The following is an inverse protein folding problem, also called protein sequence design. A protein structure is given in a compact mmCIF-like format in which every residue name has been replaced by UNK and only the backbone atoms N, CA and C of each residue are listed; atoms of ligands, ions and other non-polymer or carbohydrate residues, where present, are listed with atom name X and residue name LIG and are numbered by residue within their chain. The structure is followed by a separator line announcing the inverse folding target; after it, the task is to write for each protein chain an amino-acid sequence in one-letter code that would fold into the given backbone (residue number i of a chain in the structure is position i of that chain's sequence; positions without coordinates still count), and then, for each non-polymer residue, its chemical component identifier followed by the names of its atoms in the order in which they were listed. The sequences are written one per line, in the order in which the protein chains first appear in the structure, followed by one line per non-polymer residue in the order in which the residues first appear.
data_IF_686888446646
#
_entry.id   IF_686888446646
#
_cell.length_a   1.000
_cell.length_b   1.000
_cell.length_c   1.000
_cell.angle_alpha   90.00
_cell.angle_beta   90.00
_cell.angle_gamma   90.00
#
_symmetry.space_group_name_H-M   'P 1'
#
loop_
_entity.id
_entity.type
_entity.pdbx_description
1 polymer ?
#
# COMPACT_ATOMS: atom_id res chain seq x y z
N UNK A 1 9.95 16.96 35.72
CA UNK A 1 9.40 15.44 36.17
C UNK A 1 9.54 14.79 35.15
N UNK A 2 9.71 13.55 35.47
CA UNK A 2 10.82 12.72 34.66
C UNK A 2 10.00 11.41 33.77
N UNK A 3 9.71 11.95 32.34
CA UNK A 3 8.75 11.11 31.20
C UNK A 3 9.23 9.27 31.34
N UNK A 4 8.67 8.52 31.91
CA UNK A 4 9.17 7.33 32.16
C UNK A 4 9.20 6.93 30.30
N UNK A 5 10.18 6.07 30.15
CA UNK A 5 10.57 5.82 29.28
C UNK A 5 10.34 4.39 29.29
N UNK A 6 9.25 3.62 28.60
CA UNK A 6 8.88 2.27 29.34
C UNK A 6 9.72 1.62 28.00
N UNK A 7 11.07 1.09 28.69
CA UNK A 7 11.83 0.20 27.60
C UNK A 7 10.92 -1.19 27.39
N UNK A 8 10.41 -1.32 27.05
CA UNK A 8 10.01 -2.66 26.39
C UNK A 8 11.06 -3.69 25.84
N UNK A 9 11.42 -4.61 25.54
CA UNK A 9 12.31 -5.82 25.30
C UNK A 9 12.21 -5.38 24.29
N UNK A 10 13.54 -4.86 23.37
CA UNK A 10 13.91 -4.82 21.75
C UNK A 10 14.22 -6.40 21.94
N UNK A 11 13.31 -7.26 21.26
CA UNK A 11 13.93 -8.70 20.44
C UNK A 11 14.08 -7.59 19.36
N UNK A 12 15.96 -7.81 19.21
CA UNK A 12 16.39 -7.91 18.41
C UNK A 12 16.36 -8.41 17.17
N UNK A 13 15.18 -7.86 16.13
CA UNK A 13 15.39 -8.81 15.01
C UNK A 13 16.86 -8.26 13.84
N UNK A 14 17.22 -9.41 14.23
CA UNK A 14 18.99 -9.49 13.68
C UNK A 14 19.17 -9.18 12.27
N UNK A 15 18.00 -9.06 11.76
CA UNK A 15 18.05 -9.32 10.11
C UNK A 15 17.31 -7.78 10.01
N UNK A 16 16.74 -7.06 10.33
CA UNK A 16 16.08 -5.51 10.38
C UNK A 16 16.68 -4.38 11.28
N UNK A 17 17.17 -3.37 10.23
CA UNK A 17 17.74 -2.15 10.88
C UNK A 17 16.89 -1.58 11.57
N UNK A 18 17.03 -0.37 12.47
CA UNK A 18 15.97 0.25 12.46
C UNK A 18 16.25 1.65 11.64
N UNK A 19 15.38 1.89 10.77
CA UNK A 19 15.03 3.31 10.09
C UNK A 19 14.73 4.56 10.50
N UNK A 20 15.58 5.44 9.52
CA UNK A 20 15.42 6.75 10.61
C UNK A 20 13.62 7.46 10.05
N UNK A 21 12.75 8.51 10.18
CA UNK A 21 11.63 8.41 10.11
C UNK A 21 11.16 8.65 8.70
N UNK A 22 10.24 8.36 7.96
CA UNK A 22 10.06 8.62 6.70
C UNK A 22 10.44 9.62 5.92
N UNK A 23 11.07 9.72 4.89
CA UNK A 23 11.43 10.95 4.21
C UNK A 23 10.01 10.86 2.58
N UNK A 24 9.86 12.01 2.69
CA UNK A 24 8.74 12.75 1.68
C UNK A 24 9.26 13.25 0.52
N UNK A 25 8.67 12.35 -1.03
CA UNK A 25 9.11 13.05 -2.25
C UNK A 25 8.01 14.45 -2.52
N UNK A 26 8.66 15.28 -3.41
CA UNK A 26 7.91 15.86 -4.08
C UNK A 26 8.54 15.98 -5.64
N UNK A 27 7.45 15.84 -6.72
CA UNK A 27 7.75 15.38 -8.08
C UNK A 27 6.86 16.40 -8.69
N UNK A 28 7.54 17.51 -9.47
CA UNK A 28 6.79 18.22 -10.51
C UNK A 28 7.33 17.75 -11.97
N UNK A 29 6.89 18.40 -13.17
CA UNK A 29 7.53 17.73 -14.35
C UNK A 29 6.63 19.07 -15.07
N UNK A 30 7.80 19.79 -15.64
CA UNK A 30 7.18 21.42 -15.93
C UNK A 30 8.05 21.33 -17.05
N UNK A 31 7.58 21.84 -18.68
CA UNK A 31 8.09 21.64 -19.94
C UNK A 31 9.05 20.64 -20.05
N UNK A 32 8.51 19.44 -19.94
CA UNK A 32 9.21 18.24 -19.93
C UNK A 32 10.66 18.31 -19.27
N UNK A 33 10.58 19.23 -18.11
CA UNK A 33 11.62 19.17 -17.21
C UNK A 33 11.44 18.80 -15.96
N UNK A 34 11.89 17.25 -15.71
CA UNK A 34 11.97 17.22 -14.29
C UNK A 34 12.39 17.56 -13.34
N UNK A 35 11.68 17.97 -11.93
CA UNK A 35 12.12 18.44 -10.87
C UNK A 35 11.74 17.34 -9.48
N UNK A 36 12.64 17.45 -8.38
CA UNK A 36 12.31 16.59 -7.51
C UNK A 36 13.08 16.98 -6.37
N UNK A 37 12.01 17.34 -4.86
CA UNK A 37 12.63 17.72 -3.77
C UNK A 37 12.46 16.92 -2.95
N UNK A 38 13.26 16.11 -1.67
CA UNK A 38 13.19 15.29 -0.98
C UNK A 38 13.01 16.06 0.53
N UNK A 39 12.13 16.24 1.33
CA UNK A 39 11.61 16.23 2.76
C UNK A 39 11.53 15.16 3.66
N UNK A 40 12.27 16.27 4.85
CA UNK A 40 12.31 15.19 6.07
C UNK A 40 10.75 14.59 6.58
N UNK A 41 10.22 14.43 7.83
CA UNK A 41 9.10 13.86 8.09
C UNK A 41 8.05 15.40 8.66
N UNK A 42 8.84 16.58 8.95
CA UNK A 42 8.34 17.58 9.57
C UNK A 42 8.84 18.47 8.44
N UNK A 43 9.31 18.18 7.17
CA UNK A 43 9.02 18.83 5.96
C UNK A 43 9.73 19.71 5.89
N UNK A 44 10.88 19.51 6.65
CA UNK A 44 12.29 20.67 6.05
C UNK A 44 13.34 19.47 4.87
N UNK A 45 13.55 20.66 3.67
CA UNK A 45 14.01 20.15 2.74
C UNK A 45 15.35 19.57 3.34
N UNK A 46 15.56 18.18 2.57
CA UNK A 46 16.55 17.46 2.74
C UNK A 46 17.20 17.21 1.42
N UNK A 47 16.53 17.02 0.43
CA UNK A 47 17.71 17.01 -1.00
C UNK A 47 16.89 17.92 -1.87
N UNK A 48 17.23 18.13 -3.14
CA UNK A 48 17.23 18.33 -4.43
C UNK A 48 17.93 18.14 -5.41
N UNK A 49 17.01 17.26 -6.37
CA UNK A 49 17.08 17.16 -7.67
C UNK A 49 17.64 18.62 -8.57
N UNK A 50 19.35 18.96 -9.10
CA UNK A 50 19.65 20.37 -9.46
C UNK A 50 18.65 20.46 -10.84
N UNK A 51 17.56 20.90 -10.94
CA UNK A 51 17.55 21.95 -12.26
C UNK A 51 18.29 22.35 -13.37
N UNK A 52 18.66 22.01 -14.04
CA UNK A 52 19.95 22.64 -15.01
C UNK A 52 19.37 23.97 -15.90
N UNK A 53 19.49 25.17 -14.89
CA UNK A 53 18.76 26.02 -15.30
C UNK A 53 19.16 26.37 -17.04
N UNK A 54 19.33 25.66 -18.13
CA UNK A 54 19.89 25.98 -19.40
C UNK A 54 19.22 24.84 -20.46
N UNK A 55 18.62 25.91 -21.15
CA UNK A 55 18.11 24.89 -22.34
C UNK A 55 18.50 23.87 -22.55
N UNK A 56 17.41 23.19 -22.69
CA UNK A 56 17.20 21.31 -23.15
C UNK A 56 18.18 20.81 -21.83
N UNK A 57 18.58 21.15 -21.11
CA UNK A 57 19.59 20.05 -20.32
C UNK A 57 18.33 19.17 -19.54
N UNK A 58 18.62 17.86 -19.47
CA UNK A 58 17.69 17.08 -18.83
C UNK A 58 18.31 17.23 -17.37
N UNK A 59 17.51 16.82 -16.39
CA UNK A 59 17.53 16.87 -15.09
C UNK A 59 19.00 15.67 -15.01
N UNK A 60 20.06 16.64 -14.30
CA UNK A 60 21.51 15.89 -14.36
C UNK A 60 21.34 14.09 -12.89
N UNK A 61 20.27 14.27 -12.67
CA UNK A 61 19.96 13.67 -11.17
C UNK A 61 18.81 12.26 -11.45
N UNK A 62 18.94 12.20 -12.82
CA UNK A 62 18.27 10.71 -12.72
C UNK A 62 17.55 11.14 -14.50
N UNK A 63 17.71 9.31 -14.81
CA UNK A 63 17.48 8.89 -16.61
C UNK A 63 16.03 9.04 -16.44
N UNK A 64 15.30 10.07 -16.96
CA UNK A 64 14.36 9.57 -17.49
C UNK A 64 13.56 9.37 -18.95
N UNK A 65 13.75 8.70 -19.53
CA UNK A 65 13.80 7.80 -20.47
C UNK A 65 12.65 8.50 -21.51
N UNK A 66 13.19 9.34 -22.85
CA UNK A 66 12.31 9.59 -24.03
C UNK A 66 10.72 8.94 -24.58
N UNK A 67 11.17 7.81 -24.01
CA UNK A 67 9.35 6.74 -24.33
C UNK A 67 8.57 7.06 -23.53
N UNK A 68 8.63 7.51 -22.63
CA UNK A 68 7.90 7.61 -21.28
C UNK A 68 7.30 9.21 -20.84
N UNK A 69 7.61 10.01 -21.74
CA UNK A 69 7.30 11.27 -21.50
C UNK A 69 5.51 12.04 -21.44
N UNK A 70 4.92 10.86 -21.94
CA UNK A 70 3.37 11.11 -21.32
C UNK A 70 3.10 11.22 -20.37
N UNK A 71 3.58 10.29 -19.67
CA UNK A 71 2.84 9.54 -18.41
C UNK A 71 3.05 10.37 -16.81
N UNK A 72 4.62 11.10 -17.16
CA UNK A 72 5.09 11.75 -16.36
C UNK A 72 4.83 13.51 -15.97
N UNK A 73 4.04 13.93 -16.64
CA UNK A 73 3.31 15.33 -16.91
C UNK A 73 3.05 15.59 -15.65
N UNK A 74 3.18 16.99 -15.39
CA UNK A 74 2.56 17.27 -14.13
C UNK A 74 1.62 18.62 -14.72
N UNK A 75 1.11 18.87 -15.77
CA UNK A 75 0.78 20.14 -16.48
C UNK A 75 -1.08 20.08 -16.55
N UNK A 76 -1.47 18.49 -16.10
CA UNK A 76 -3.18 18.40 -16.39
C UNK A 76 -3.28 17.64 -15.53
N UNK A 77 -4.72 17.22 -15.79
CA UNK A 77 -5.37 16.06 -14.51
C UNK A 77 -5.63 14.89 -15.30
N UNK A 78 -5.81 14.10 -14.37
CA UNK A 78 -5.90 12.41 -14.78
C UNK A 78 -7.87 12.06 -15.55
N UNK A 79 -7.96 13.30 -15.01
CA UNK A 79 -9.68 13.39 -15.37
C UNK A 79 -10.45 12.98 -16.67
N UNK A 80 -9.50 11.97 -17.64
CA UNK A 80 -10.01 11.85 -19.11
C UNK A 80 -9.39 10.62 -19.44
N UNK A 81 -8.45 10.11 -18.90
CA UNK A 81 -7.28 8.89 -20.03
C UNK A 81 -7.42 7.81 -19.19
N UNK A 82 -7.13 6.55 -20.18
CA UNK A 82 -6.99 5.36 -19.89
C UNK A 82 -4.77 5.46 -18.90
N UNK A 83 -4.71 5.21 -18.76
CA UNK A 83 -3.40 4.66 -18.04
C UNK A 83 -2.48 5.23 -19.46
N UNK A 84 -1.75 6.67 -19.14
CA UNK A 84 -1.51 7.57 -20.44
C UNK A 84 -1.18 8.89 -19.42
N UNK A 85 -1.19 9.47 -20.37
CA UNK A 85 -0.89 10.83 -19.75
C UNK A 85 -1.28 11.51 -18.31
N UNK A 86 -0.50 11.51 -17.41
CA UNK A 86 -0.65 12.03 -16.49
C UNK A 86 -0.75 11.36 -15.29
N UNK A 87 -0.93 10.13 -15.46
CA UNK A 87 -0.68 8.93 -14.50
C UNK A 87 0.05 8.87 -13.70
N UNK A 88 1.11 9.30 -13.48
CA UNK A 88 2.20 9.67 -12.27
C UNK A 88 1.02 10.66 -10.81
N UNK A 89 -0.04 10.99 -11.32
CA UNK A 89 -0.80 11.20 -10.24
C UNK A 89 -1.79 10.41 -9.85
N UNK A 90 -2.24 9.09 -10.61
CA UNK A 90 -2.96 8.51 -10.20
C UNK A 90 -3.29 7.63 -8.36
N UNK A 91 -4.38 7.72 -8.25
CA UNK A 91 -4.12 7.22 -6.44
C UNK A 91 -3.50 5.46 -6.44
N UNK A 92 -4.27 4.73 -7.58
CA UNK A 92 -3.78 3.54 -7.73
C UNK A 92 -2.39 3.37 -8.14
N UNK A 93 -1.35 4.20 -8.50
CA UNK A 93 -0.01 4.27 -8.37
C UNK A 93 0.86 4.43 -7.11
N UNK A 94 0.25 4.51 -6.17
CA UNK A 94 0.93 4.89 -4.84
C UNK A 94 0.90 3.45 -4.35
N UNK A 95 2.12 2.81 -3.73
CA UNK A 95 1.99 1.67 -2.77
C UNK A 95 3.22 2.14 -1.45
N UNK A 96 3.22 0.73 -0.52
CA UNK A 96 3.98 0.57 0.40
C UNK A 96 5.44 -0.05 0.03
N UNK A 97 5.55 -0.23 -2.01
CA UNK A 97 6.84 -0.99 -2.27
C UNK A 97 7.13 -0.03 -3.33
N UNK A 98 6.69 1.06 -3.12
CA UNK A 98 6.90 2.53 -3.65
C UNK A 98 5.83 3.26 -4.73
N UNK A 99 6.32 3.74 -5.67
CA UNK A 99 5.43 4.54 -6.69
C UNK A 99 5.39 3.47 -8.37
N UNK A 100 4.23 3.43 -8.56
CA UNK A 100 4.63 2.44 -9.64
C UNK A 100 5.22 2.95 -11.51
N UNK A 101 5.06 3.86 -11.07
CA UNK A 101 5.81 4.79 -12.51
C UNK A 101 7.10 5.86 -12.38
N UNK A 102 7.52 5.71 -11.04
CA UNK A 102 8.65 6.64 -10.64
C UNK A 102 9.85 6.36 -9.71
N UNK A 103 10.54 6.37 -9.41
CA UNK A 103 11.44 5.73 -8.39
C UNK A 103 11.96 7.18 -8.11
N UNK A 104 12.08 7.76 -6.52
CA UNK A 104 12.77 8.50 -5.83
C UNK A 104 13.74 8.16 -5.01
N UNK A 105 14.74 8.73 -4.85
CA UNK A 105 15.91 8.16 -3.99
C UNK A 105 15.97 9.36 -2.95
N UNK A 106 16.65 9.23 -1.64
CA UNK A 106 16.66 10.08 -0.67
C UNK A 106 17.49 11.44 -1.28
N UNK A 107 18.62 11.28 -2.05
CA UNK A 107 19.49 11.98 -2.45
C UNK A 107 18.95 12.78 -3.20
N UNK A 108 17.90 12.99 -3.56
CA UNK A 108 17.28 13.18 -4.87
C UNK A 108 17.35 12.71 -6.36
N UNK A 109 17.81 11.53 -6.80
CA UNK A 109 17.98 10.53 -7.51
C UNK A 109 16.36 10.63 -8.17
N UNK A 110 16.28 10.13 -9.04
CA UNK A 110 15.19 10.14 -10.06
C UNK A 110 15.24 8.61 -11.10
N UNK A 111 14.24 8.24 -11.18
CA UNK A 111 13.90 6.83 -12.07
C UNK A 111 12.80 6.54 -12.81
N UNK A 112 12.69 6.39 -13.90
CA UNK A 112 11.30 5.89 -14.28
C UNK A 112 11.32 4.30 -13.91
N UNK A 113 9.95 4.02 -13.82
CA UNK A 113 10.15 2.49 -14.09
C UNK A 113 9.22 2.37 -15.13
N UNK A 114 9.84 1.03 -15.59
CA UNK A 114 8.95 0.52 -16.86
C UNK A 114 7.54 0.30 -16.33
N UNK A 115 6.67 0.83 -16.97
CA UNK A 115 5.19 0.69 -16.35
C UNK A 115 4.53 -1.12 -16.71
N UNK A 116 4.97 -0.91 -17.47
CA UNK A 116 4.34 -2.88 -18.00
C UNK A 116 4.63 -3.57 -16.53
N UNK A 117 5.83 -3.85 -16.49
CA UNK A 117 6.20 -4.83 -15.40
C UNK A 117 5.61 -4.56 -14.36
N UNK A 118 5.60 -2.65 -13.89
CA UNK A 118 5.43 -2.53 -12.18
C UNK A 118 3.51 -2.21 -12.33
N UNK A 119 2.69 -2.40 -13.26
CA UNK A 119 1.33 -2.68 -13.46
C UNK A 119 1.34 -3.98 -12.89
N UNK A 120 1.74 -4.89 -13.52
CA UNK A 120 1.71 -6.34 -13.56
C UNK A 120 2.57 -7.05 -12.46
N UNK A 121 3.02 -6.72 -11.71
CA UNK A 121 3.78 -6.86 -10.67
C UNK A 121 3.45 -6.70 -8.99
N UNK A 122 3.36 -5.10 -9.14
CA UNK A 122 2.95 -4.22 -7.93
C UNK A 122 1.21 -4.63 -7.52
N UNK A 123 0.30 -5.07 -8.55
CA UNK A 123 -0.57 -5.57 -8.65
C UNK A 123 -0.93 -6.72 -7.45
N UNK A 124 0.41 -7.71 -7.49
CA UNK A 124 0.54 -8.82 -7.12
C UNK A 124 0.98 -8.74 -5.33
N UNK A 125 1.64 -7.50 -4.98
CA UNK A 125 1.89 -7.56 -3.70
C UNK A 125 1.07 -7.57 -2.26
N UNK A 126 1.46 -8.40 -1.62
CA UNK A 126 0.56 -8.01 -0.05
C UNK A 126 0.44 -7.36 0.28
N UNK A 127 0.18 -7.72 1.90
CA UNK A 127 0.63 -6.43 3.45
C UNK A 127 1.57 -7.21 3.77
N UNK A 128 2.49 -5.96 4.40
CA UNK A 128 2.82 -7.22 5.43
C UNK A 128 3.09 -5.71 6.39
N UNK A 129 3.31 -6.62 8.16
CA UNK A 129 3.06 -5.99 9.41
C UNK A 129 4.13 -6.18 9.74
N UNK A 130 5.57 -5.00 10.17
CA UNK A 130 6.65 -5.13 10.60
C UNK A 130 6.81 -5.02 11.73
N UNK A 131 7.79 -4.84 12.65
CA UNK A 131 8.20 -4.34 13.93
C UNK A 131 8.27 -2.77 13.46
N UNK A 132 8.15 -2.28 14.67
CA UNK A 132 7.93 -0.52 14.96
C UNK A 132 9.37 -0.35 14.41
N UNK A 133 9.32 0.74 13.44
CA UNK A 133 10.31 1.80 13.05
C UNK A 133 11.41 0.65 11.95
N UNK A 134 10.57 -0.22 11.29
CA UNK A 134 12.14 -0.71 10.41
C UNK A 134 11.00 -0.96 9.21
N UNK A 135 11.26 -0.44 8.43
CA UNK A 135 10.97 -0.92 6.66
C UNK A 135 11.37 -2.06 6.50
N UNK A 136 10.52 -2.75 5.76
CA UNK A 136 10.25 -4.42 5.67
C UNK A 136 11.24 -4.44 4.52
N UNK A 137 12.52 -5.62 4.34
CA UNK A 137 13.52 -5.67 3.51
C UNK A 137 12.59 -5.95 2.15
N UNK A 138 12.04 -6.73 2.02
CA UNK A 138 11.20 -7.70 1.25
C UNK A 138 9.62 -7.27 1.07
N UNK A 139 8.79 -7.44 -0.25
CA UNK A 139 7.74 -7.57 -0.12
C UNK A 139 6.90 -8.91 -0.54
N UNK A 140 5.40 -8.86 -0.13
CA UNK A 140 5.33 -10.76 0.04
C UNK A 140 4.55 -11.04 -1.31
N UNK A 141 4.59 -11.51 -2.60
CA UNK A 141 4.10 -11.57 -4.19
C UNK A 141 3.33 -12.51 -4.15
N UNK A 142 2.07 -12.59 -4.36
CA UNK A 142 1.16 -14.09 -4.43
C UNK A 142 0.33 -13.45 -5.69
N UNK A 143 0.26 -14.74 -6.44
CA UNK A 143 -0.80 -15.12 -7.34
C UNK A 143 -1.17 -16.09 -7.92
N UNK A 144 -2.62 -16.75 -7.62
CA UNK A 144 -2.93 -18.21 -8.05
C UNK A 144 -2.47 -18.77 -6.97
N UNK A 145 -1.26 -19.74 -7.14
CA UNK A 145 -0.95 -20.67 -6.00
C UNK A 145 0.45 -20.41 -6.03
N UNK A 146 0.95 -19.63 -6.50
CA UNK A 146 2.53 -19.17 -6.56
C UNK A 146 2.84 -18.27 -5.50
N UNK A 147 3.95 -18.03 -4.31
CA UNK A 147 3.85 -17.49 -3.16
C UNK A 147 5.33 -17.22 -3.55
N UNK A 148 5.88 -16.00 -3.50
CA UNK A 148 7.33 -15.61 -3.45
C UNK A 148 7.52 -14.21 -2.49
N UNK A 149 8.90 -14.16 -2.14
CA UNK A 149 9.16 -12.85 -1.71
C UNK A 149 10.02 -12.01 -2.35
N UNK A 150 9.87 -10.85 -3.10
CA UNK A 150 10.16 -10.24 -3.54
C UNK A 150 11.37 -8.65 -2.95
N UNK A 151 12.30 -8.18 -3.20
CA UNK A 151 12.80 -7.19 -2.74
C UNK A 151 11.88 -6.10 -2.87
N UNK A 152 11.91 -5.01 -1.63
CA UNK A 152 10.83 -3.72 -1.32
C UNK A 152 10.86 -3.46 -2.72
N UNK A 153 9.52 -2.74 -3.45
CA UNK A 153 10.00 -1.82 -4.70
C UNK A 153 10.37 -2.48 -5.82
N UNK A 154 11.21 -3.72 -5.84
CA UNK A 154 11.87 -4.01 -6.62
C UNK A 154 11.59 -5.56 -7.85
N UNK A 155 12.46 -6.27 -8.26
CA UNK A 155 11.98 -7.11 -8.92
C UNK A 155 13.02 -8.38 -8.89
N UNK A 156 13.69 -8.08 -7.78
CA UNK A 156 14.56 -9.42 -7.40
C UNK A 156 13.88 -9.92 -6.43
N UNK A 157 13.85 -11.38 -7.04
CA UNK A 157 13.60 -12.39 -6.58
C UNK A 157 14.19 -13.29 -5.41
N UNK A 158 13.80 -12.55 -3.62
CA UNK A 158 14.84 -13.25 -2.77
C UNK A 158 14.28 -14.84 -1.97
N UNK A 159 13.06 -15.03 -2.59
CA UNK A 159 12.59 -16.49 -2.31
C UNK A 159 11.47 -17.32 -2.82
N UNK A 160 11.33 -18.20 -2.79
CA UNK A 160 9.94 -18.77 -3.70
C UNK A 160 9.57 -20.05 -2.74
N UNK A 161 8.39 -20.36 -2.58
CA UNK A 161 8.13 -21.74 -1.83
C UNK A 161 7.78 -22.80 -3.27
N UNK A 162 8.80 -23.95 -2.69
CA UNK A 162 8.89 -24.38 -3.98
C UNK A 162 8.06 -25.60 -4.46
N UNK A 163 7.19 -26.38 -2.99
CA UNK A 163 6.27 -27.41 -3.15
C UNK A 163 5.19 -26.85 -3.43
N UNK A 164 5.32 -25.64 -3.75
CA UNK A 164 3.92 -25.15 -4.64
C UNK A 164 2.71 -25.03 -3.22
N UNK A 165 1.66 -24.00 -3.28
CA UNK A 165 0.92 -23.57 -2.21
C UNK A 165 -0.27 -25.07 -2.30
N UNK A 166 -0.87 -25.35 -3.35
CA UNK A 166 -1.68 -26.48 -3.95
C UNK A 166 -1.18 -28.14 -3.59
N UNK A 167 -0.30 -28.13 -2.44
CA UNK A 167 -0.03 -29.52 -2.28
C UNK A 167 -0.12 -29.63 -1.14
N UNK A 168 -0.45 -30.91 -0.60
CA UNK A 168 -0.91 -31.25 0.70
C UNK A 168 0.02 -31.09 1.80
N UNK A 169 1.58 -30.95 1.57
CA UNK A 169 2.68 -30.80 2.32
C UNK A 169 2.70 -28.96 2.92
N UNK A 170 2.28 -28.56 1.69
CA UNK A 170 1.48 -26.35 2.18
C UNK A 170 0.61 -26.22 2.69
N UNK A 171 -0.72 -26.87 2.05
CA UNK A 171 -2.14 -26.62 2.39
C UNK A 171 -2.99 -27.58 2.09
N UNK A 172 -4.27 -27.12 2.90
CA UNK A 172 -5.23 -27.86 2.03
C UNK A 172 -5.94 -27.31 1.06
N UNK A 173 -5.36 -27.07 0.00
CA UNK A 173 -6.20 -26.05 -1.18
C UNK A 173 -7.72 -26.61 -1.66
N UNK A 174 -8.63 -26.04 -1.46
CA UNK A 174 -9.75 -26.33 -1.59
C UNK A 174 -9.90 -26.95 -3.52
N UNK A 175 -9.51 -25.94 -4.48
CA UNK A 175 -9.14 -26.20 -5.91
C UNK A 175 -10.11 -25.99 -6.61
N UNK A 176 -10.41 -24.43 -7.08
CA UNK A 176 -10.97 -24.60 -8.80
C UNK A 176 -10.61 -23.37 -9.43
N UNK A 177 -10.30 -22.20 -8.38
CA UNK A 177 -9.43 -21.24 -9.35
C UNK A 177 -8.56 -20.83 -8.66
N UNK A 178 -7.47 -20.44 -9.63
CA UNK A 178 -6.13 -20.01 -9.49
C UNK A 178 -6.29 -18.23 -10.18
N UNK A 179 -6.45 -17.52 -9.71
CA UNK A 179 -6.75 -16.31 -9.96
C UNK A 179 -6.56 -15.26 -9.13
N UNK A 180 -6.50 -15.81 -7.50
CA UNK A 180 -6.17 -14.40 -6.50
C UNK A 180 -4.93 -14.03 -7.23
N UNK A 181 -4.82 -12.77 -6.32
CA UNK A 181 -3.53 -11.86 -6.43
C UNK A 181 -3.52 -10.66 -5.47
N UNK A 182 -2.66 -10.90 -4.83
CA UNK A 182 -2.38 -9.68 -3.81
C UNK A 182 -3.08 -10.33 -2.47
N UNK A 183 -3.94 -10.94 -2.47
CA UNK A 183 -4.66 -11.58 -1.25
C UNK A 183 -3.56 -12.08 0.11
N UNK A 184 -2.82 -11.60 0.21
CA UNK A 184 -1.50 -12.45 0.88
C UNK A 184 -1.24 -11.56 1.93
N UNK A 185 -1.19 -11.53 3.57
CA UNK A 185 -0.74 -10.70 4.50
C UNK A 185 0.58 -11.48 5.47
N UNK A 186 1.37 -10.85 5.66
CA UNK A 186 2.60 -11.19 7.03
C UNK A 186 2.60 -10.75 8.44
N UNK A 187 2.25 -11.03 9.35
CA UNK A 187 2.82 -10.09 10.50
C UNK A 187 3.91 -11.07 11.17
N UNK A 188 5.12 -9.83 11.23
CA UNK A 188 6.38 -10.66 11.84
C UNK A 188 6.29 -11.08 12.86
N UNK A 189 5.95 -9.85 14.21
CA UNK A 189 6.32 -10.02 15.40
C UNK A 189 4.57 -11.31 15.74
N UNK A 190 3.56 -11.27 15.37
CA UNK A 190 2.70 -12.62 15.45
C UNK A 190 3.12 -13.95 14.66
N UNK A 191 4.19 -13.73 13.98
CA UNK A 191 4.46 -14.99 13.04
C UNK A 191 3.06 -15.00 12.56
N UNK A 192 2.27 -14.59 11.84
CA UNK A 192 1.27 -14.92 11.03
C UNK A 192 1.44 -14.72 9.70
N UNK A 193 1.24 -15.60 9.11
CA UNK A 193 0.90 -15.68 7.63
C UNK A 193 -0.21 -15.85 6.88
N UNK A 194 -0.84 -15.38 6.59
CA UNK A 194 -2.31 -15.67 6.14
C UNK A 194 -2.30 -15.07 4.20
N UNK A 195 -3.26 -16.52 3.43
CA UNK A 195 -3.90 -16.36 2.08
C UNK A 195 -4.75 -16.52 2.03
N UNK A 196 -5.72 -15.45 1.06
CA UNK A 196 -7.31 -16.22 1.08
C UNK A 196 -6.91 -16.87 -0.51
N UNK A 197 -7.42 -18.09 -0.65
CA UNK A 197 -8.04 -19.14 -2.18
C UNK A 197 -9.59 -18.42 -2.37
N UNK A 198 -9.89 -17.90 -3.45
CA UNK A 198 -10.88 -17.95 -4.30
C UNK A 198 -11.27 -19.74 -3.99
N UNK A 199 -12.79 -19.81 -3.91
CA UNK A 199 -12.95 -21.62 -4.50
C UNK A 199 -13.48 -20.81 -5.56
N UNK A 200 -14.12 -19.88 -6.00
CA UNK A 200 -15.01 -19.67 -7.16
C UNK A 200 -15.26 -18.34 -7.44
N UNK A 201 -16.08 -18.00 -8.56
CA UNK A 201 -16.12 -16.48 -9.23
C UNK A 201 -17.46 -15.52 -7.93
N UNK A 202 -18.42 -16.37 -6.91
CA UNK A 202 -19.34 -16.54 -6.17
C UNK A 202 -18.94 -15.56 -4.85
N UNK A 203 -17.58 -15.40 -4.95
CA UNK A 203 -17.10 -14.72 -3.75
C UNK A 203 -17.46 -15.65 -1.87
N UNK A 204 -17.03 -17.26 -2.81
CA UNK A 204 -16.53 -18.23 -1.79
C UNK A 204 -14.45 -18.44 -1.63
N UNK A 205 -14.80 -18.28 -0.34
CA UNK A 205 -13.13 -18.15 0.20
C UNK A 205 -12.54 -18.89 0.91
N UNK A 206 -11.99 -19.36 0.86
CA UNK A 206 -10.94 -20.06 2.24
C UNK A 206 -9.78 -19.09 2.14
N UNK A 207 -9.52 -18.72 4.00
CA UNK A 207 -8.24 -18.47 4.46
C UNK A 207 -7.33 -19.97 4.59
N UNK A 208 -6.43 -19.86 4.72
CA UNK A 208 -5.25 -20.35 4.60
C UNK A 208 -4.29 -19.32 5.92
N UNK A 209 -4.19 -20.41 6.94
CA UNK A 209 -3.76 -19.51 8.18
C UNK A 209 -2.60 -20.52 8.45
N UNK A 210 -1.40 -19.91 8.53
CA UNK A 210 0.13 -20.52 9.07
C UNK A 210 0.82 -19.73 10.23
N UNK A 211 0.90 -20.18 11.60
CA UNK A 211 1.23 -19.49 12.53
C UNK A 211 2.56 -20.19 12.75
N UNK A 212 3.83 -19.42 13.25
CA UNK A 212 5.26 -19.77 13.15
C UNK A 212 5.78 -19.48 14.24
N UNK A 213 5.65 -19.85 16.05
CA UNK A 213 6.65 -18.90 17.11
C UNK A 213 7.80 -18.34 16.53
N UNK A 214 8.98 -19.23 15.86
CA UNK A 214 10.25 -18.82 15.75
C UNK A 214 10.71 -19.06 14.16
N UNK A 215 10.08 -19.18 13.14
CA UNK A 215 10.52 -19.05 12.18
C UNK A 215 9.49 -17.90 11.64
N UNK A 216 10.26 -16.67 11.14
CA UNK A 216 10.29 -15.62 10.04
C UNK A 216 10.94 -15.62 8.62
N UNK A 217 9.86 -14.49 8.59
CA UNK A 217 10.71 -14.43 7.06
C UNK A 217 10.85 -13.10 6.90
N UNK A 218 12.39 -12.95 5.78
CA UNK A 218 13.12 -12.11 6.12
C UNK A 218 13.53 -11.66 4.68
N UNK A 219 12.85 -12.17 3.80
CA UNK A 219 13.55 -12.12 2.47
C UNK A 219 14.71 -13.00 2.08
N UNK A 220 15.14 -14.05 2.87
CA UNK A 220 15.82 -15.02 2.98
C UNK A 220 15.83 -16.43 2.12
N UNK A 221 16.45 -16.98 1.18
CA UNK A 221 16.32 -18.08 0.48
C UNK A 221 15.93 -19.11 1.91
N UNK A 222 14.84 -19.95 1.02
CA UNK A 222 14.03 -21.12 2.19
C UNK A 222 13.43 -20.53 2.97
N UNK A 223 13.43 -19.25 3.58
CA UNK A 223 12.09 -19.23 4.71
C UNK A 223 10.90 -19.30 4.22
N UNK A 224 10.42 -19.53 3.59
CA UNK A 224 9.13 -19.87 2.93
C UNK A 224 8.79 -21.39 2.79
N UNK A 225 9.91 -21.84 2.47
CA UNK A 225 9.75 -23.43 3.01
C UNK A 225 9.30 -23.82 4.22
N UNK A 226 10.30 -23.25 4.73
CA UNK A 226 10.33 -23.99 6.16
C UNK A 226 9.56 -23.23 7.03
N UNK A 227 8.91 -21.83 6.59
CA UNK A 227 7.74 -21.56 7.26
C UNK A 227 6.10 -22.40 6.92
N UNK A 228 5.93 -22.95 5.87
CA UNK A 228 5.08 -22.79 5.43
C UNK A 228 4.85 -24.81 5.47
N UNK A 229 6.46 -25.67 5.21
CA UNK A 229 6.04 -27.05 5.92
C UNK A 229 6.26 -26.95 7.13
N UNK A 230 7.07 -26.58 7.76
CA UNK A 230 6.77 -26.94 9.38
C UNK A 230 5.59 -26.49 9.97
N UNK A 231 5.13 -25.55 9.45
CA UNK A 231 3.12 -24.90 10.01
C UNK A 231 2.46 -26.00 9.63
N UNK A 232 2.37 -26.50 8.37
CA UNK A 232 1.53 -27.56 8.08
C UNK A 232 1.74 -28.96 8.83
N UNK A 233 3.19 -29.75 9.07
CA UNK A 233 3.18 -30.16 9.48
C UNK A 233 3.50 -30.29 11.40
N UNK A 234 2.97 -29.17 12.12
CA UNK A 234 2.72 -29.12 13.10
C UNK A 234 3.71 -29.33 13.53
N UNK A 235 4.80 -28.95 13.23
CA UNK A 235 6.74 -29.04 13.57
C UNK A 235 6.88 -27.62 14.47
N UNK A 236 7.90 -27.93 15.74
CA UNK A 236 7.88 -26.60 16.27
C UNK A 236 7.11 -25.99 16.85
N UNK A 237 5.89 -26.15 16.95
CA UNK A 237 5.09 -25.35 17.85
C UNK A 237 4.49 -24.60 16.68
N UNK A 238 4.60 -24.99 15.30
CA UNK A 238 3.80 -23.87 14.65
C UNK A 238 2.54 -24.84 14.14
N UNK A 239 1.78 -23.88 13.41
CA UNK A 239 0.15 -24.95 13.19
C UNK A 239 -0.02 -24.25 11.65
N UNK A 240 -1.17 -24.90 11.56
CA UNK A 240 -1.72 -24.70 10.09
C UNK A 240 -3.30 -24.88 10.38
N UNK A 241 -3.88 -24.03 9.97
CA UNK A 241 -5.82 -23.96 9.93
C UNK A 241 -6.15 -23.32 8.38
N UNK A 242 -7.13 -23.87 7.72
CA UNK A 242 -7.88 -22.73 7.15
C UNK A 242 -9.39 -22.86 7.50
N UNK A 243 -10.39 -21.63 7.18
CA UNK A 243 -11.09 -21.14 7.46
C UNK A 243 -11.88 -20.80 6.27
N UNK A 244 -13.28 -21.71 5.65
CA UNK A 244 -13.87 -21.42 4.77
C UNK A 244 -14.87 -20.33 4.91
N UNK A 245 -14.99 -19.31 4.15
CA UNK A 245 -16.39 -18.09 4.57
C UNK A 245 -17.00 -17.81 2.93
N UNK A 246 -18.05 -17.16 2.95
CA UNK A 246 -18.66 -16.55 1.84
C UNK A 246 -18.68 -14.86 1.91
N UNK A 247 -18.32 -13.94 1.43
CA UNK A 247 -18.41 -12.84 1.34
C UNK A 247 -19.17 -12.08 -0.03
N UNK A 248 -20.51 -11.96 -0.39
CA UNK A 248 -20.92 -11.58 -1.17
C UNK A 248 -21.58 -10.24 -0.78
N UNK A 249 -21.30 -8.97 -1.27
CA UNK A 249 -22.23 -7.78 -0.72
C UNK A 249 -21.59 -6.85 -2.03
N UNK A 250 -22.22 -5.66 -2.44
CA UNK A 250 -22.62 -4.68 -3.31
C UNK A 250 -22.14 -4.91 -4.44
N UNK A 251 -22.67 -6.25 -4.77
CA UNK A 251 -22.59 -6.50 -6.43
C UNK A 251 -20.85 -6.89 -6.75
N UNK A 252 -20.43 -7.61 -5.73
CA UNK A 252 -18.96 -8.03 -5.72
C UNK A 252 -18.77 -9.41 -6.48
N UNK A 253 -19.82 -10.21 -7.13
CA UNK A 253 -19.44 -11.46 -8.11
C UNK A 253 -19.46 -10.68 -9.40
N UNK A 254 -19.94 -9.35 -9.69
CA UNK A 254 -19.48 -8.46 -11.09
C UNK A 254 -18.21 -8.46 -11.53
N UNK A 255 -17.19 -8.47 -10.34
CA UNK A 255 -16.14 -7.55 -10.73
C UNK A 255 -14.58 -8.75 -10.41
N UNK A 256 -13.86 -9.14 -11.19
CA UNK A 256 -12.63 -9.75 -10.96
C UNK A 256 -11.68 -9.05 -10.14
N UNK A 257 -11.82 -7.88 -9.70
CA UNK A 257 -11.23 -7.08 -8.79
C UNK A 257 -11.96 -7.46 -7.32
N UNK A 258 -13.09 -7.58 -6.96
CA UNK A 258 -13.98 -8.42 -5.87
C UNK A 258 -13.61 -9.71 -5.68
N UNK A 259 -13.51 -10.20 -6.71
CA UNK A 259 -13.54 -12.11 -6.93
C UNK A 259 -12.51 -12.49 -6.42
N UNK A 260 -10.88 -11.37 -6.80
CA UNK A 260 -10.31 -12.36 -6.91
C UNK A 260 -8.95 -11.11 -6.19
N UNK A 261 -9.39 -10.53 -6.00
CA UNK A 261 -8.09 -9.12 -5.09
C UNK A 261 -8.74 -8.63 -3.72
N UNK A 262 -7.89 -8.66 -2.98
CA UNK A 262 -8.43 -8.06 -1.45
C UNK A 262 -7.06 -7.52 -0.40
N UNK A 263 -6.76 -6.88 0.30
CA UNK A 263 -5.72 -6.61 1.05
C UNK A 263 -5.97 -7.68 2.63
N UNK A 264 -5.23 -8.32 2.95
CA UNK A 264 -4.77 -8.71 3.88
C UNK A 264 -3.93 -8.53 4.89
N UNK A 265 -4.90 -8.15 5.84
CA UNK A 265 -4.21 -7.56 7.00
C UNK A 265 -3.83 -8.47 8.57
N UNK A 266 -2.74 -9.34 8.67
CA UNK A 266 -3.43 -10.05 9.87
C UNK A 266 -2.73 -8.97 10.88
N UNK A 267 -3.55 -9.33 12.26
CA UNK A 267 -3.27 -8.29 13.30
C UNK A 267 -2.60 -8.90 14.56
N UNK A 268 -2.27 -8.75 15.53
CA UNK A 268 -1.29 -9.14 16.81
C UNK A 268 -2.69 -9.75 17.36
N UNK A 269 -4.04 -9.34 17.49
CA UNK A 269 -4.77 -9.96 17.92
C UNK A 269 -5.48 -11.19 17.46
N UNK A 270 -4.45 -11.82 16.18
CA UNK A 270 -4.97 -13.18 15.53
C UNK A 270 -6.17 -12.63 14.93
N UNK A 271 -7.31 -11.80 15.01
CA UNK A 271 -8.25 -11.50 13.94
C UNK A 271 -7.31 -11.04 12.61
N UNK A 272 -7.91 -11.09 11.63
CA UNK A 272 -7.67 -10.77 10.08
C UNK A 272 -8.54 -9.60 9.24
N UNK A 273 -8.12 -8.16 8.85
CA UNK A 273 -8.72 -7.79 8.84
C UNK A 273 -8.69 -7.69 6.87
N UNK A 274 -9.92 -7.85 6.27
CA UNK A 274 -9.94 -8.13 4.89
C UNK A 274 -10.52 -6.63 4.31
N UNK A 275 -9.81 -6.01 3.59
CA UNK A 275 -10.28 -5.07 2.64
C UNK A 275 -10.50 -5.29 1.78
N UNK A 276 -11.53 -4.74 0.55
CA UNK A 276 -12.06 -5.16 -0.71
C UNK A 276 -12.30 -4.01 -1.40
N UNK A 277 -12.28 -4.06 -2.30
CA UNK A 277 -12.55 -2.63 -3.42
C UNK A 277 -13.76 -3.86 -4.47
N UNK A 278 -15.23 -3.08 -4.74
CA UNK A 278 -16.04 -3.37 -5.52
C UNK A 278 -16.09 -2.13 -6.59
N UNK A 279 -15.46 -2.23 -7.81
CA UNK A 279 -15.56 -1.72 -8.86
C UNK A 279 -16.63 -0.86 -9.13
N UNK A 280 -16.94 0.83 -9.56
CA UNK A 280 -17.73 1.67 -9.47
C UNK A 280 -19.44 1.29 -8.39
N UNK A 281 -18.64 1.08 -7.20
CA UNK A 281 -20.09 1.05 -5.79
C UNK A 281 -19.46 1.35 -4.39
N UNK A 282 -18.14 0.23 -4.13
CA UNK A 282 -17.24 0.72 -2.90
C UNK A 282 -16.02 0.12 -2.15
N UNK A 283 -15.52 0.82 -1.66
CA UNK A 283 -14.35 -0.01 -0.82
C UNK A 283 -14.92 -0.66 0.62
N UNK A 284 -14.98 -2.12 0.98
CA UNK A 284 -15.46 -2.36 2.42
C UNK A 284 -14.30 -3.10 3.21
N UNK A 285 -14.72 -3.59 4.20
CA UNK A 285 -13.92 -3.93 5.52
C UNK A 285 -14.87 -5.18 5.97
N UNK A 286 -14.23 -6.32 6.03
CA UNK A 286 -14.35 -7.18 6.98
C UNK A 286 -13.22 -7.61 7.99
N UNK A 287 -13.65 -8.53 9.14
CA UNK A 287 -12.92 -9.05 10.13
C UNK A 287 -13.49 -10.45 10.39
N UNK A 288 -12.21 -11.29 9.62
CA UNK A 288 -12.00 -13.03 9.78
C UNK A 288 -11.55 -12.78 11.29
N UNK A 289 -12.44 -13.75 11.88
CA UNK A 289 -12.11 -14.61 13.53
C UNK A 289 -11.98 -16.01 13.09
N UNK A 290 -10.11 -16.44 13.12
CA UNK A 290 -10.28 -17.87 13.25
C UNK A 290 -11.12 -18.36 14.74
N UNK A 291 -11.43 -19.46 14.15
CA UNK A 291 -11.61 -20.50 15.20
C UNK A 291 -10.87 -21.60 15.67
N UNK A 292 -11.79 -22.44 16.52
CA UNK A 292 -10.82 -24.24 16.64
C UNK A 292 -11.26 -24.77 15.19
N UNK A 293 -10.52 -26.09 15.19
CA UNK A 293 -11.02 -26.36 14.11
C UNK A 293 -11.20 -26.70 12.56
N UNK A 294 -10.34 -25.46 12.43
CA UNK A 294 -10.89 -25.24 10.79
C UNK A 294 -11.99 -24.37 10.52
N UNK A 295 -12.85 -23.38 11.58
CA UNK A 295 -14.04 -22.83 11.82
C UNK A 295 -13.35 -21.49 11.59
N UNK A 296 -14.59 -20.54 11.67
CA UNK A 296 -14.37 -18.94 12.21
C UNK A 296 -15.54 -18.33 11.76
N UNK A 297 -15.44 -16.85 12.22
CA UNK A 297 -16.72 -16.13 12.00
C UNK A 297 -16.05 -14.88 11.06
N UNK A 298 -16.97 -14.76 9.87
CA UNK A 298 -16.81 -13.44 9.29
C UNK A 298 -17.45 -11.91 9.63
N UNK A 299 -17.06 -10.87 10.26
CA UNK A 299 -18.07 -9.87 10.78
C UNK A 299 -18.11 -8.78 9.43
N UNK A 300 -19.00 -8.43 9.05
CA UNK A 300 -19.26 -8.18 7.73
C UNK A 300 -20.16 -6.16 8.03
N UNK A 301 -19.88 -6.40 9.74
CA UNK A 301 -20.93 -4.90 9.95
C UNK A 301 -20.10 -3.63 10.01
N UNK A 302 -19.75 -3.45 9.26
CA UNK A 302 -18.62 -1.78 8.94
C UNK A 302 -18.86 -1.21 7.83
N UNK A 303 -19.05 -0.16 8.13
CA UNK A 303 -19.72 1.13 6.97
C UNK A 303 -18.37 1.17 6.09
N UNK A 304 -19.42 1.01 4.86
CA UNK A 304 -19.12 0.56 3.79
C UNK A 304 -18.38 2.13 3.09
N UNK A 305 -17.71 2.29 2.53
CA UNK A 305 -17.52 3.87 1.79
C UNK A 305 -17.14 3.81 -0.13
N UNK A 306 -18.46 4.06 0.15
CA UNK A 306 -18.82 4.53 -1.38
C UNK A 306 -17.66 5.00 -2.46
N UNK A 307 -17.86 4.70 -3.99
CA UNK A 307 -17.22 4.76 -5.15
C UNK A 307 -18.11 5.24 -6.24
N UNK A 308 -17.89 5.78 -7.07
CA UNK A 308 -18.71 5.51 -7.91
C UNK A 308 -18.23 5.32 -9.86
N UNK A 309 -18.20 4.67 -10.39
CA UNK A 309 -17.97 4.85 -11.94
C UNK A 309 -15.82 4.64 -11.66
N UNK A 310 -15.80 3.47 -11.12
CA UNK A 310 -14.13 3.14 -10.82
C UNK A 310 -13.51 1.88 -11.58
N UNK A 311 -12.53 1.84 -11.73
CA UNK A 311 -11.76 0.77 -12.49
C UNK A 311 -11.13 0.12 -11.53
N UNK A 312 -11.38 -1.26 -11.65
CA UNK A 312 -10.59 -2.51 -10.89
C UNK A 312 -9.42 -3.20 -11.90
N UNK A 313 -8.76 -4.42 -11.73
CA UNK A 313 -8.47 -4.54 -12.61
C UNK A 313 -8.65 -5.33 -13.66
N UNK A 314 -10.01 -5.36 -14.29
CA UNK A 314 -10.26 -5.96 -15.27
C UNK A 314 -9.95 -4.70 -15.99
N UNK A 315 -9.42 -3.89 -16.08
CA UNK A 315 -9.65 -2.59 -17.12
C UNK A 315 -7.83 -2.53 -16.91
N UNK A 316 -7.15 -3.11 -16.35
CA UNK A 316 -5.60 -3.32 -16.64
C UNK A 316 -5.04 -3.64 -15.50
N UNK A 317 -3.38 -3.76 -14.93
CA UNK A 317 -3.09 -4.18 -14.40
C UNK A 317 -2.69 -3.36 -13.47
N UNK A 318 -2.80 -1.66 -13.96
CA UNK A 318 -2.28 -0.53 -13.05
C UNK A 318 -3.44 0.08 -12.64
N UNK A 319 -4.79 -0.57 -12.34
CA UNK A 319 -5.60 -0.42 -11.28
C UNK A 319 -5.98 -1.28 -10.46
N UNK A 320 -7.13 -1.09 -9.74
CA UNK A 320 -7.84 -1.33 -8.33
C UNK A 320 -6.90 -0.72 -7.05
N UNK A 321 -7.11 -1.91 -5.94
CA UNK A 321 -6.64 -1.05 -4.73
C UNK A 321 -5.10 -1.69 -4.71
N UNK A 322 -4.59 -1.06 -3.84
CA UNK A 322 -3.21 -0.62 -3.14
C UNK A 322 -3.31 -0.03 -1.86
N UNK A 323 -2.22 -0.09 -1.19
CA UNK A 323 -2.01 -0.04 0.67
C UNK A 323 -0.71 0.26 0.76
N UNK A 324 -0.75 1.57 1.89
CA UNK A 324 0.07 1.74 2.06
C UNK A 324 0.40 1.72 4.10
N UNK A 325 1.46 1.60 4.96
CA UNK A 325 1.57 1.39 6.36
C UNK A 325 2.28 2.17 6.54
N UNK A 326 1.89 2.92 7.87
CA UNK A 326 2.83 3.88 8.54
C UNK A 326 4.15 3.15 8.63
N UNK A 327 5.09 3.73 9.10
CA UNK A 327 6.40 3.93 9.90
C UNK A 327 6.39 2.75 11.08
N UNK A 328 5.72 2.91 11.93
CA UNK A 328 5.72 2.25 13.09
C UNK A 328 4.99 1.07 13.30
N UNK A 329 4.74 0.66 11.85
CA UNK A 329 3.63 -0.55 11.52
C UNK A 329 2.33 -0.62 11.97
N UNK A 330 1.97 0.13 13.18
CA UNK A 330 0.47 0.44 13.64
C UNK A 330 -0.64 0.35 12.73
N UNK A 331 -0.52 0.89 11.38
CA UNK A 331 -1.84 1.07 11.03
C UNK A 331 -1.65 1.30 9.42
N UNK A 332 -2.46 0.45 8.61
CA UNK A 332 -2.51 0.31 7.37
C UNK A 332 -3.82 0.61 6.15
N UNK A 333 -3.13 1.75 5.44
CA UNK A 333 -4.35 2.37 4.88
C UNK A 333 -4.07 1.80 3.28
N UNK A 334 -5.68 0.94 3.59
CA UNK A 334 -5.55 0.19 1.92
C UNK A 334 -6.95 0.93 1.40
N UNK A 335 -6.98 1.06 0.12
CA UNK A 335 -7.68 1.79 -0.69
C UNK A 335 -7.45 1.86 -2.24
N UNK A 336 -8.47 2.30 -2.47
CA UNK A 336 -9.21 2.38 -4.35
C UNK A 336 -9.16 3.78 -4.84
N UNK A 337 -9.39 4.18 -5.79
CA UNK A 337 -10.00 5.27 -6.52
C UNK A 337 -11.24 5.19 -6.63
N UNK A 338 -11.79 6.85 -6.26
CA UNK A 338 -13.28 6.86 -5.80
C UNK A 338 -13.78 6.74 -7.60
N UNK A 339 -13.08 7.10 -8.20
CA UNK A 339 -13.51 7.39 -10.01
C UNK A 339 -12.74 7.09 -11.09
N UNK A 340 -13.21 7.32 -12.53
CA UNK A 340 -12.31 6.57 -13.37
C UNK A 340 -10.88 6.79 -13.69
N UNK A 341 -9.79 6.32 -14.01
CA UNK A 341 -8.60 7.17 -14.27
C UNK A 341 -7.81 7.12 -13.15
N UNK A 342 -8.20 6.64 -11.80
CA UNK A 342 -7.37 6.43 -10.77
C UNK A 342 -7.67 7.98 -9.92
N UNK A 343 -8.53 8.38 -10.09
CA UNK A 343 -9.45 10.11 -9.53
C UNK A 343 -9.90 9.48 -8.14
N UNK A 344 -9.70 10.45 -7.57
CA UNK A 344 -10.40 10.43 -5.61
C UNK A 344 -9.80 9.14 -4.90
N UNK A 345 -10.05 8.96 -4.17
CA UNK A 345 -9.74 7.71 -3.05
C UNK A 345 -11.48 7.43 -2.20
N UNK A 346 -11.09 6.02 -2.15
CA UNK A 346 -11.91 5.12 -1.51
C UNK A 346 -11.27 3.92 -0.13
N UNK A 347 -11.15 4.11 0.89
CA UNK A 347 -10.98 2.58 0.91
C UNK A 347 -10.95 3.04 3.15
N UNK A 348 -9.67 2.38 3.60
CA UNK A 348 -9.99 2.20 4.91
C UNK A 348 -8.73 2.10 5.30
N UNK A 349 -8.09 2.78 6.90
CA UNK A 349 -7.00 2.81 7.97
C UNK A 349 -7.60 1.64 9.27
N UNK A 350 -6.66 0.73 9.14
CA UNK A 350 -6.84 -0.13 9.87
C UNK A 350 -5.97 -0.45 10.86
N UNK A 351 -6.23 -0.57 12.07
CA UNK A 351 -5.19 -0.67 13.34
C UNK A 351 -4.64 -2.23 13.06
N UNK A 352 -3.17 -2.60 12.93
CA UNK A 352 -2.51 -3.99 12.73
C UNK A 352 -2.26 -4.86 14.12
N UNK A 353 -2.91 -3.99 15.59
CA UNK A 353 -3.10 -4.70 16.69
C UNK A 353 -4.50 -5.36 17.12
N UNK A 354 -4.97 -4.35 16.43
CA UNK A 354 -6.95 -5.24 16.19
C UNK A 354 -7.46 -4.56 15.23
N UNK A 355 -8.50 -4.86 14.38
CA UNK A 355 -8.66 -4.41 13.08
C UNK A 355 -10.14 -4.26 13.33
N UNK A 356 -10.48 -3.92 14.79
CA UNK A 356 -12.00 -3.37 14.92
C UNK A 356 -11.77 -1.65 15.11
N UNK A 357 -10.63 -1.63 14.96
CA UNK A 357 -10.18 -0.12 15.46
C UNK A 357 -9.88 0.31 13.88
N UNK A 358 -10.33 1.07 13.34
CA UNK A 358 -10.30 1.25 12.18
C UNK A 358 -11.09 3.00 11.66
N UNK A 359 -10.58 3.43 10.43
CA UNK A 359 -10.79 4.67 10.04
C UNK A 359 -11.25 4.76 8.51
N UNK A 360 -12.47 5.35 8.00
CA UNK A 360 -12.82 5.09 6.91
C UNK A 360 -12.23 6.26 6.14
N UNK A 361 -10.92 6.08 4.77
CA UNK A 361 -10.98 7.27 3.93
C UNK A 361 -11.48 7.50 2.55
N UNK A 362 -11.72 8.76 2.36
CA UNK A 362 -12.87 8.85 1.31
C UNK A 362 -12.25 10.28 0.70
N UNK A 363 -12.11 10.87 -0.57
CA UNK A 363 -12.20 12.09 -1.08
C UNK A 363 -12.77 11.78 -2.73
N UNK A 364 -14.16 12.45 -2.74
CA UNK A 364 -14.88 12.40 -4.07
C UNK A 364 -14.78 12.99 -4.81
N UNK A 365 -13.54 12.78 -5.31
CA UNK A 365 -13.08 13.75 -6.86
C UNK A 365 -12.87 12.81 -7.92
N UNK A 366 -13.90 13.30 -9.30
CA UNK A 366 -13.91 12.93 -10.23
C UNK A 366 -12.58 13.48 -11.83
N UNK A 367 -11.49 14.37 -11.07
CA UNK A 367 -10.90 15.23 -12.00
C UNK A 367 -9.28 14.81 -11.79
N UNK A 368 -8.84 14.26 -10.36
CA UNK A 368 -7.87 14.05 -9.75
C UNK A 368 -7.39 12.99 -9.35
N UNK A 369 -6.24 12.22 -9.20
CA UNK A 369 -6.12 11.46 -7.95
C UNK A 369 -5.52 12.07 -6.90
N UNK A 370 -5.08 10.77 -5.83
CA UNK A 370 -4.82 11.45 -4.34
C UNK A 370 -3.69 10.62 -4.01
N UNK A 371 -2.57 11.06 -3.66
CA UNK A 371 -1.32 10.40 -2.94
C UNK A 371 -1.37 10.10 -1.61
N UNK A 372 -1.11 8.96 -0.74
CA UNK A 372 -0.82 8.90 0.23
C UNK A 372 0.10 8.30 0.80
N UNK A 373 1.14 8.71 1.38
CA UNK A 373 2.73 8.17 1.76
C UNK A 373 2.69 8.47 3.45
N UNK A 374 3.74 7.51 3.72
CA UNK A 374 3.69 7.19 5.65
C UNK A 374 4.64 8.66 5.73
N UNK A 375 4.31 9.15 6.61
CA UNK A 375 5.04 10.38 7.25
C UNK A 375 5.24 10.31 9.51
N UNK A 376 6.28 10.74 9.74
CA UNK A 376 5.84 10.54 11.24
C UNK A 376 5.95 9.36 11.42
N UNK A 377 6.18 8.79 12.72
CA UNK A 377 6.07 7.39 13.58
C UNK A 377 4.43 6.45 12.58
N UNK A 378 3.52 7.29 13.31
CA UNK A 378 1.92 6.91 12.94
C UNK A 378 1.18 7.68 11.92
N UNK A 379 1.50 8.12 10.98
CA UNK A 379 0.71 9.23 10.23
C UNK A 379 1.10 8.84 8.64
N UNK A 380 -0.03 9.37 7.98
CA UNK A 380 0.16 9.76 6.66
C UNK A 380 0.11 11.38 5.99
N UNK A 381 1.26 11.38 5.57
CA UNK A 381 0.34 12.65 4.51
C UNK A 381 -0.13 12.19 3.41
N UNK A 382 -0.89 12.89 2.53
CA UNK A 382 -1.85 12.66 1.49
C UNK A 382 -1.65 14.85 0.95
N UNK A 383 -1.82 14.55 -0.15
CA UNK A 383 -2.04 15.65 -1.31
C UNK A 383 -2.97 15.09 -2.65
N UNK A 384 -4.10 16.31 -2.76
CA UNK A 384 -5.16 16.26 -4.26
C UNK A 384 -4.23 17.13 -5.32
N UNK A 385 -3.89 16.11 -6.28
CA UNK A 385 -3.70 16.36 -7.59
C UNK A 385 -4.44 17.61 -8.21
N UNK A 386 -5.03 17.97 -8.04
CA UNK A 386 -6.03 18.95 -8.74
C UNK A 386 -5.16 20.80 -8.28
N UNK A 387 -4.28 20.21 -7.15
CA UNK A 387 -3.59 21.95 -6.77
C UNK A 387 -2.66 22.05 -7.60
N UNK A 388 -2.96 23.65 -7.95
CA UNK A 388 -1.96 23.94 -9.26
C UNK A 388 -1.03 24.72 -8.32
N UNK A 389 0.18 25.15 -8.88
CA UNK A 389 1.57 25.24 -7.63
C UNK A 389 1.37 27.04 -8.33
N UNK A 390 0.73 27.92 -8.99
CA UNK A 390 1.18 29.22 -9.12
C UNK A 390 0.51 30.46 -8.24
N UNK A 391 0.85 31.32 -8.22
CA UNK A 391 0.92 32.50 -7.19
C UNK A 391 1.55 31.99 -5.63
N UNK A 392 2.46 31.44 -6.17
CA UNK A 392 3.01 31.01 -4.76
C UNK A 392 2.78 29.93 -3.83
N UNK A 393 1.65 29.55 -4.21
CA UNK A 393 0.91 28.40 -3.07
C UNK A 393 1.40 27.02 -3.02
N UNK A 394 2.72 26.55 -3.96
CA UNK A 394 3.08 25.22 -3.75
C UNK A 394 2.67 24.39 -3.62
N UNK A 395 2.67 23.38 -3.51
CA UNK A 395 2.11 22.10 -2.91
C UNK A 395 1.48 22.03 -1.67
N UNK A 396 0.29 21.86 -1.69
CA UNK A 396 -1.00 21.66 -0.83
C UNK A 396 -0.97 20.38 -0.39
N UNK A 397 -0.53 19.68 1.29
CA UNK A 397 -0.65 18.53 2.25
C UNK A 397 -1.62 18.91 2.88
N UNK A 398 -1.94 17.80 3.55
CA UNK A 398 -3.06 17.11 4.76
C UNK A 398 -2.19 16.23 5.48
N UNK A 399 -2.64 16.43 6.77
CA UNK A 399 -2.38 14.94 7.56
C UNK A 399 -2.70 14.31 8.25
N UNK A 400 -2.45 12.82 8.42
CA UNK A 400 -3.59 11.88 9.52
C UNK A 400 -2.85 11.69 10.26
N UNK A 401 -2.39 11.57 11.81
CA UNK A 401 -1.99 11.08 12.70
C UNK A 401 -2.21 10.60 14.07
N UNK A 402 -2.16 9.59 13.69
CA UNK A 402 -2.78 8.64 15.18
C UNK A 402 -1.47 8.44 16.32
N UNK A 403 -0.53 8.79 16.38
CA UNK A 403 0.58 8.92 16.90
C UNK A 403 0.09 9.78 18.26
N UNK A 404 -1.10 10.65 18.83
CA UNK A 404 -1.91 11.28 19.54
C UNK A 404 -3.15 11.02 19.25
N UNK A 405 -4.12 11.41 20.17
CA UNK A 405 -5.78 11.03 20.24
C UNK A 405 -5.93 11.98 18.49
N UNK A 406 -5.87 11.12 17.19
CA UNK A 406 -6.18 11.54 16.09
C UNK A 406 -5.76 12.94 15.80
N UNK A 407 -4.58 13.51 15.50
CA UNK A 407 -4.80 14.81 14.99
C UNK A 407 -5.87 14.26 13.34
N UNK A 408 -6.67 15.54 13.80
CA UNK A 408 -7.15 16.13 12.34
C UNK A 408 -7.14 17.63 12.34
N UNK A 409 -7.12 18.47 11.50
CA UNK A 409 -7.32 19.89 11.44
C UNK A 409 -8.42 20.26 12.09
N UNK A 410 -9.39 19.56 11.97
CA UNK A 410 -10.72 19.53 12.80
C UNK A 410 -11.05 18.61 14.38
N UNK A 411 -10.16 18.19 14.76
CA UNK A 411 -10.65 17.49 16.09
C UNK A 411 -10.38 16.13 16.26
N UNK A 412 -10.63 15.63 16.94
CA UNK A 412 -10.60 13.99 17.50
C UNK A 412 -11.53 12.85 16.53
N UNK A 413 -11.15 12.34 15.87
CA UNK A 413 -12.16 11.16 15.26
C UNK A 413 -12.03 9.76 15.97
N UNK A 414 -13.55 9.64 15.92
CA UNK A 414 -14.16 8.35 16.81
C UNK A 414 -13.82 7.29 15.89
N UNK A 415 -13.76 6.04 16.58
CA UNK A 415 -13.70 4.68 16.16
C UNK A 415 -14.65 4.52 15.22
N UNK A 416 -13.90 3.97 13.82
CA UNK A 416 -14.87 4.10 12.35
C UNK A 416 -15.58 5.02 11.53
N UNK A 417 -14.85 6.37 12.24
CA UNK A 417 -15.02 7.84 11.80
C UNK A 417 -14.82 7.65 10.32
N UNK A 418 -15.24 8.83 9.42
CA UNK A 418 -14.53 9.59 8.51
C UNK A 418 -13.75 10.12 8.44
N UNK A 419 -12.71 9.70 7.68
CA UNK A 419 -11.24 11.01 7.59
C UNK A 419 -11.58 12.37 7.14
N UNK A 420 -12.02 13.02 7.49
CA UNK A 420 -12.25 14.27 6.55
C UNK A 420 -10.98 15.00 5.78
N UNK A 421 -10.70 14.18 4.67
CA UNK A 421 -9.47 15.14 3.95
C UNK A 421 -9.85 16.58 4.00
N UNK A 422 -8.36 17.10 4.00
CA UNK A 422 -8.67 18.50 4.02
C UNK A 422 -6.79 18.61 3.47
N UNK A 423 -6.68 19.61 2.48
CA UNK A 423 -5.18 20.47 3.01
C UNK A 423 -5.18 21.39 2.81
N UNK A 424 -3.57 21.69 3.34
CA UNK A 424 -3.28 23.25 3.30
C UNK A 424 -1.88 23.82 2.36
N UNK A 425 -2.10 25.09 2.30
CA UNK A 425 -1.39 25.76 1.45
C UNK A 425 0.30 26.15 2.48
N UNK A 426 1.21 26.56 1.79
CA UNK A 426 2.23 26.94 1.92
C UNK A 426 2.92 25.74 2.83
N UNK A 427 3.26 24.89 2.49
CA UNK A 427 4.06 23.49 3.59
C UNK A 427 5.10 23.23 2.50
N UNK A 428 4.82 23.33 1.12
CA UNK A 428 6.47 22.86 0.72
C UNK A 428 6.09 23.79 -1.14
N UNK A 429 7.59 24.47 -1.29
CA UNK A 429 7.72 25.03 -1.96
C UNK A 429 7.73 23.86 -3.45
N UNK A 430 7.76 24.90 -4.68
CA UNK A 430 7.80 24.07 -5.93
C UNK A 430 7.62 24.71 -7.02
N UNK A 431 8.28 24.47 -8.28
CA UNK A 431 7.58 25.80 -9.49
C UNK A 431 6.88 25.99 -9.53
N UNK A 432 6.59 27.79 -9.26
CA UNK A 432 5.54 28.19 -9.52
C UNK A 432 5.27 28.59 -10.56
N UNK A 433 3.79 27.99 -11.21
CA UNK A 433 3.68 27.89 -12.65
C UNK A 433 2.37 27.69 -12.77
N UNK A 434 1.52 28.62 -13.83
CA UNK A 434 0.14 28.19 -13.65
C UNK A 434 0.03 27.04 -14.51
N UNK A 435 1.01 25.93 -14.95
CA UNK A 435 0.65 25.07 -16.02
C UNK A 435 1.12 24.13 -14.92
N UNK A 436 1.71 23.68 -13.23
CA UNK A 436 2.21 22.91 -12.79
C UNK A 436 1.51 22.27 -11.50
N UNK A 437 1.18 21.06 -11.72
CA UNK A 437 0.18 20.38 -10.64
C UNK A 437 0.88 19.25 -9.58
N UNK A 438 1.60 19.51 -8.81
CA UNK A 438 3.16 18.39 -8.19
C UNK A 438 2.02 17.57 -7.57
N UNK A 439 2.95 15.98 -7.11
CA UNK A 439 2.34 15.55 -6.34
C UNK A 439 3.37 14.76 -5.55
N UNK A 440 2.68 14.48 -4.31
CA UNK A 440 3.72 13.36 -3.18
C UNK A 440 4.18 12.53 -3.71
N UNK A 441 5.61 11.90 -3.71
CA UNK A 441 5.48 10.48 -4.06
C UNK A 441 6.52 9.69 -2.74
N UNK A 442 6.04 8.36 -3.12
CA UNK A 442 6.63 7.54 -2.16
C UNK A 442 8.80 7.82 -2.23
N UNK A 443 9.81 7.90 -1.37
CA UNK A 443 10.81 7.86 -1.39
C UNK A 443 11.66 5.74 -0.80
N UNK A 444 12.18 5.56 -1.91
CA UNK A 444 12.66 4.07 -2.16
C UNK A 444 13.57 3.73 -0.64
N UNK A 445 14.20 4.60 -0.23
CA UNK A 445 14.95 4.85 0.67
C UNK A 445 14.33 5.81 1.87
N UNK A 446 14.60 5.73 3.36
CA UNK A 446 15.14 6.63 4.17
C UNK A 446 16.16 7.45 4.43
N UNK A 447 17.18 6.21 4.19
CA UNK A 447 18.42 7.02 4.23
C UNK A 447 18.96 7.74 3.59
N UNK A 448 19.90 8.64 3.30
CA UNK A 448 20.67 9.56 2.57
C UNK A 448 21.68 8.87 2.67
#
# INVERSE_FOLDING_TARGET
MGRFLRTLPVETAPAYEKQPLPLVGVYSSYNNSPDCSIYDSDFNLVSRANQTNAGNAWATSGEIWSDYTGWNYTNGQVSSSSAGTYWIKATPCYSVDGHQLLRLSANGGMAMRQPDQMGSFMANFGVIVGPEGYRQPMSLWFSGTTLRQYTRGGFAQLDQLTTGLATASAATWAGANTNMRSAVGYHWGAGLLVLIEARDASCNYRAHIWKHPTAKLSGKPGELDRFILEAKAGSNGASYQYVDFSWNANGSTGYTESQYRMRVIPTKSGKIALVRFVPSNCSHMAVLTPGTGNTGTLDTNFTTVSCTTSYGIEQGSYYGMRHQITWDNQWVAAFAPYYYYGSGLSGHVVNTDDPTRYYRLSYSSSSCGVSIIPIRASGFAYSFHENNADSSQGLNVGLMDFGGVGFQTTGVLANGGAVSLSTSRYWIDTGYTSTNYPCLIPVENWKI
#
